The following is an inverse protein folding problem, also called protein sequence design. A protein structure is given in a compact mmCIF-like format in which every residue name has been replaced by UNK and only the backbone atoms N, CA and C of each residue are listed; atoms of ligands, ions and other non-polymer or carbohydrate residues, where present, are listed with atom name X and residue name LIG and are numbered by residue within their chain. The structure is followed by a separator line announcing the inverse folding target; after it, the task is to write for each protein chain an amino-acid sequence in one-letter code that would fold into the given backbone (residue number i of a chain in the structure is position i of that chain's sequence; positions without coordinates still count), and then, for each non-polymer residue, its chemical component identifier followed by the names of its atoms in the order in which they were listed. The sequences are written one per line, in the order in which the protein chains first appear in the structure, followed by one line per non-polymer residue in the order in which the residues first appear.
data_IF_223659226536
#
_entry.id   IF_223659226536
#
_cell.length_a   1.000
_cell.length_b   1.000
_cell.length_c   1.000
_cell.angle_alpha   90.00
_cell.angle_beta   90.00
_cell.angle_gamma   90.00
#
_symmetry.space_group_name_H-M   'P 1'
#
loop_
_entity.id
_entity.type
_entity.pdbx_description
1 polymer ?
#
# COMPACT_ATOMS: atom_id res chain seq x y z
N UNK A 1 7.44 26.07 4.05
CA UNK A 1 8.59 25.43 3.10
C UNK A 1 8.03 24.52 3.70
N UNK A 2 7.21 23.40 2.87
CA UNK A 2 6.72 22.21 3.26
C UNK A 2 7.95 20.69 2.20
N UNK A 3 8.32 20.32 3.03
CA UNK A 3 9.39 19.16 2.56
C UNK A 3 8.53 17.89 2.09
N UNK A 4 8.00 17.64 0.94
CA UNK A 4 7.45 16.25 0.36
C UNK A 4 8.17 15.69 0.20
N UNK A 5 8.62 15.13 1.57
CA UNK A 5 9.89 13.48 1.27
C UNK A 5 8.52 12.45 1.44
N UNK A 6 8.19 11.52 0.20
CA UNK A 6 7.69 10.64 0.39
C UNK A 6 7.39 10.23 -1.33
N UNK A 7 7.03 8.61 -1.74
CA UNK A 7 7.23 8.66 -3.28
C UNK A 7 5.73 9.18 -3.51
N UNK A 8 5.76 10.10 -4.82
CA UNK A 8 4.53 10.99 -5.14
C UNK A 8 3.78 9.72 -5.93
N UNK A 9 4.27 8.58 -6.62
CA UNK A 9 3.87 7.70 -7.04
C UNK A 9 4.27 6.61 -7.13
N UNK A 10 3.27 5.37 -7.79
CA UNK A 10 3.77 4.12 -7.28
C UNK A 10 4.85 4.08 -8.30
N UNK A 11 5.66 4.59 -8.96
CA UNK A 11 6.88 4.12 -10.06
C UNK A 11 7.73 4.76 -9.53
N UNK A 12 8.02 5.75 -8.45
CA UNK A 12 9.19 6.21 -7.65
C UNK A 12 9.88 5.12 -7.25
N UNK A 13 10.61 3.99 -7.82
CA UNK A 13 11.72 2.80 -7.13
C UNK A 13 12.81 4.06 -6.32
N UNK A 14 13.16 4.84 -6.80
CA UNK A 14 14.21 5.67 -5.89
C UNK A 14 13.95 6.16 -4.74
N UNK A 15 12.92 6.58 -4.05
CA UNK A 15 12.20 7.40 -2.97
C UNK A 15 11.92 5.93 -2.05
N UNK A 16 11.70 4.60 -2.89
CA UNK A 16 11.66 3.52 -2.50
C UNK A 16 12.78 2.88 -1.61
N UNK A 17 14.11 3.07 -2.56
CA UNK A 17 15.29 2.35 -2.08
C UNK A 17 15.51 3.52 -0.64
N UNK A 18 15.49 4.76 -0.72
CA UNK A 18 15.74 5.55 0.17
C UNK A 18 14.72 5.23 1.36
N UNK A 19 13.70 4.96 1.63
CA UNK A 19 13.00 4.22 2.69
C UNK A 19 13.41 3.43 3.23
N UNK A 20 13.73 2.37 1.73
CA UNK A 20 14.28 1.64 3.10
C UNK A 20 15.72 1.19 3.60
N UNK A 21 16.33 2.17 3.24
CA UNK A 21 17.63 2.42 3.55
C UNK A 21 17.66 3.10 4.84
N UNK A 22 16.80 4.31 5.16
CA UNK A 22 16.23 4.60 6.22
C UNK A 22 15.56 3.56 7.31
N UNK A 23 14.98 2.91 7.20
CA UNK A 23 14.42 2.17 7.78
C UNK A 23 15.21 0.65 8.30
N UNK A 24 16.39 0.43 8.14
CA UNK A 24 17.31 -0.40 8.06
C UNK A 24 18.37 -0.10 8.95
N UNK A 25 18.67 1.66 9.19
CA UNK A 25 18.76 1.82 9.99
C UNK A 25 18.29 2.24 11.25
N UNK A 26 17.34 2.32 11.45
CA UNK A 26 16.29 2.15 12.78
C UNK A 26 15.78 1.60 13.07
N UNK A 27 15.76 0.23 13.57
CA UNK A 27 14.71 -0.81 14.28
C UNK A 27 13.48 -0.64 14.69
N UNK A 28 13.41 0.61 15.23
CA UNK A 28 12.99 1.27 16.11
C UNK A 28 11.55 2.49 16.00
N UNK A 29 11.74 2.46 14.14
CA UNK A 29 10.78 3.37 13.36
C UNK A 29 9.78 2.57 13.54
N UNK A 30 9.00 3.33 14.51
CA UNK A 30 7.33 3.01 14.47
C UNK A 30 6.55 3.61 12.89
N UNK A 31 7.43 4.65 12.53
CA UNK A 31 6.93 5.30 11.33
C UNK A 31 6.89 4.65 10.02
N UNK A 32 8.25 3.53 10.10
CA UNK A 32 8.51 2.75 9.22
C UNK A 32 7.72 1.08 9.26
N UNK A 33 7.54 0.96 10.54
CA UNK A 33 6.34 0.11 10.39
C UNK A 33 5.10 0.95 10.03
N UNK A 34 4.37 1.45 10.23
CA UNK A 34 3.17 1.81 10.14
C UNK A 34 3.51 2.32 8.52
N UNK A 35 4.34 2.75 8.02
CA UNK A 35 4.16 2.94 6.73
C UNK A 35 4.33 1.58 5.84
N UNK A 36 5.04 0.97 6.13
CA UNK A 36 4.49 -0.65 5.32
C UNK A 36 3.29 -1.35 5.50
N UNK A 37 2.74 -0.75 6.85
CA UNK A 37 1.26 -1.44 7.08
C UNK A 37 0.17 -0.95 6.16
N UNK A 38 0.49 0.45 5.65
CA UNK A 38 -0.32 0.91 4.92
C UNK A 38 -0.30 0.64 3.57
N UNK A 39 1.15 0.59 2.89
CA UNK A 39 0.98 -0.09 2.13
C UNK A 39 0.95 -1.67 1.52
N UNK A 40 0.94 -2.24 2.59
CA UNK A 40 0.09 -3.54 2.60
C UNK A 40 -1.75 -3.30 2.55
N UNK A 41 -2.15 -2.71 3.16
CA UNK A 41 -3.06 -2.25 2.59
C UNK A 41 -4.12 -1.62 1.75
N UNK A 42 -3.08 -0.94 0.85
CA UNK A 42 -2.92 -0.59 -0.36
C UNK A 42 -3.04 -1.61 -1.43
N UNK A 43 -2.01 -2.78 -1.48
CA UNK A 43 -1.71 -3.54 -2.25
C UNK A 43 -3.13 -4.58 -1.96
N UNK A 44 -3.65 -4.94 -0.28
CA UNK A 44 -4.65 -5.79 -0.27
C UNK A 44 -6.30 -5.10 -1.11
N UNK A 45 -6.46 -4.03 -0.78
CA UNK A 45 -7.52 -2.89 -1.58
C UNK A 45 -7.54 -3.17 -3.02
N UNK A 46 -6.13 -3.21 -3.84
CA UNK A 46 -6.08 -3.03 -5.21
C UNK A 46 -6.35 -4.48 -5.60
N UNK A 47 -6.15 -5.78 -4.59
CA UNK A 47 -6.41 -7.00 -5.01
C UNK A 47 -7.62 -7.55 -4.79
N UNK A 48 -8.18 -6.33 -3.77
CA UNK A 48 -9.66 -6.79 -3.65
C UNK A 48 -10.50 -6.10 -5.06
N UNK A 49 -10.39 -5.18 -5.38
CA UNK A 49 -11.34 -4.65 -6.14
C UNK A 49 -11.10 -5.27 -7.56
N UNK A 50 -9.48 -5.30 -7.64
CA UNK A 50 -9.00 -6.77 -9.34
C UNK A 50 -10.31 -8.08 -9.07
N UNK A 51 -10.46 -8.15 -7.76
CA UNK A 51 -11.08 -9.76 -7.59
C UNK A 51 -12.42 -9.25 -7.60
N UNK A 52 -13.12 -8.14 -6.92
CA UNK A 52 -14.11 -7.47 -7.79
C UNK A 52 -14.75 -6.87 -9.23
N UNK A 53 -14.06 -6.61 -9.45
CA UNK A 53 -13.91 -6.37 -11.03
C UNK A 53 -14.00 -7.73 -12.28
N UNK A 54 -13.20 -8.52 -11.55
CA UNK A 54 -13.42 -9.93 -12.53
C UNK A 54 -14.77 -10.44 -12.18
N UNK A 55 -15.31 -10.27 -10.91
CA UNK A 55 -16.63 -11.10 -11.16
C UNK A 55 -17.64 -10.51 -12.59
N UNK A 56 -17.02 -9.31 -13.03
CA UNK A 56 -18.03 -8.51 -13.46
C UNK A 56 -18.20 -8.69 -15.42
N UNK A 57 -18.81 -9.42 -15.68
CA UNK A 57 -18.73 -10.60 -16.75
C UNK A 57 -18.41 -9.23 -18.11
N UNK A 58 -16.97 -9.52 -18.92
CA UNK A 58 -16.42 -8.83 -19.94
C UNK A 58 -17.17 -9.26 -21.02
N UNK A 59 -18.03 -8.23 -21.66
CA UNK A 59 -18.25 -8.58 -22.98
C UNK A 59 -19.09 -7.37 -23.50
N UNK A 60 -19.37 -6.45 -23.21
CA UNK A 60 -20.03 -5.12 -23.58
C UNK A 60 -19.26 -4.80 -25.35
N UNK A 61 -20.17 -4.02 -25.70
CA UNK A 61 -19.49 -3.27 -27.00
C UNK A 61 -18.45 -1.42 -26.35
N UNK A 62 -18.45 -1.83 -25.36
CA UNK A 62 -17.35 -0.99 -24.93
C UNK A 62 -16.35 -1.10 -23.79
N UNK A 63 -16.23 -2.59 -23.85
CA UNK A 63 -15.12 -3.47 -23.13
C UNK A 63 -13.69 -3.16 -24.51
N UNK A 64 -12.87 -2.12 -23.87
CA UNK A 64 -11.69 -2.04 -25.00
C UNK A 64 -10.61 -1.80 -23.82
N UNK A 65 -9.47 -2.28 -24.73
CA UNK A 65 -8.35 -2.20 -23.86
C UNK A 65 -7.87 -0.66 -23.22
N UNK A 66 -8.35 0.35 -23.80
CA UNK A 66 -8.52 1.88 -23.72
C UNK A 66 -8.96 2.39 -22.13
N UNK A 67 -10.52 1.56 -22.07
CA UNK A 67 -11.29 1.03 -21.07
C UNK A 67 -10.47 0.70 -19.85
N UNK A 68 -9.77 -0.91 -20.27
CA UNK A 68 -9.37 -1.39 -19.09
C UNK A 68 -8.23 -0.42 -18.24
N UNK A 69 -7.41 0.39 -19.69
CA UNK A 69 -6.59 0.80 -18.45
C UNK A 69 -7.01 2.39 -18.11
N UNK A 70 -7.79 2.60 -18.80
CA UNK A 70 -8.10 3.97 -17.80
C UNK A 70 -9.32 3.58 -16.14
N UNK A 71 -9.71 2.78 -16.23
CA UNK A 71 -10.18 1.84 -15.33
C UNK A 71 -9.25 1.25 -14.56
N UNK A 72 -8.16 0.72 -14.62
CA UNK A 72 -7.03 0.58 -13.77
C UNK A 72 -6.26 1.80 -12.97
N UNK A 73 -6.33 3.07 -13.96
CA UNK A 73 -5.58 4.35 -13.37
C UNK A 73 -6.57 4.87 -12.66
N UNK A 74 -8.16 4.57 -12.44
CA UNK A 74 -9.08 4.95 -12.04
C UNK A 74 -9.24 4.22 -10.37
N UNK A 75 -8.74 2.96 -10.75
CA UNK A 75 -8.77 2.37 -9.14
C UNK A 75 -7.66 2.30 -8.46
N UNK A 76 -6.66 2.85 -9.13
CA UNK A 76 -5.36 2.95 -8.11
C UNK A 76 -5.34 4.52 -7.57
N UNK A 77 -5.91 5.30 -8.24
CA UNK A 77 -6.25 6.98 -6.99
C UNK A 77 -7.45 6.30 -6.60
N UNK A 78 -8.48 5.78 -6.56
CA UNK A 78 -9.17 5.64 -5.39
C UNK A 78 -8.82 4.79 -4.28
N UNK A 79 -7.46 3.72 -4.17
CA UNK A 79 -6.76 2.64 -3.92
C UNK A 79 -6.19 3.70 -2.74
N UNK A 80 -5.49 4.74 -3.18
CA UNK A 80 -4.33 5.29 -2.81
C UNK A 80 -5.14 6.47 -2.07
N UNK A 81 -6.55 6.98 -2.48
CA UNK A 81 -7.08 8.17 -1.27
C UNK A 81 -7.65 7.35 0.17
N UNK A 82 -8.00 5.72 -0.33
CA UNK A 82 -9.02 5.36 0.71
C UNK A 82 -7.45 4.77 1.66
N UNK A 83 -6.22 4.10 1.29
CA UNK A 83 -4.94 4.06 1.87
C UNK A 83 -4.50 4.97 3.18
N UNK A 84 -4.64 6.21 2.19
CA UNK A 84 -4.04 7.82 2.95
C UNK A 84 -5.11 8.29 4.09
N UNK A 85 -6.01 7.80 4.19
CA UNK A 85 -7.83 7.45 4.98
C UNK A 85 -7.60 6.76 6.16
N UNK A 86 -6.74 5.61 6.35
CA UNK A 86 -6.61 4.27 6.56
C UNK A 86 -8.08 4.07 7.01
N UNK A 87 -9.37 3.96 6.23
CA UNK A 87 -10.09 3.70 6.28
C UNK A 87 -10.58 2.10 6.32
N UNK A 88 -9.65 1.06 6.06
CA UNK A 88 -10.58 -0.62 6.44
C UNK A 88 -9.65 -0.58 7.52
N UNK A 89 -8.86 -0.19 8.31
CA UNK A 89 -8.42 -0.40 9.61
C UNK A 89 -7.07 -1.79 9.30
N UNK A 90 -7.17 -1.97 8.20
CA UNK A 90 -6.49 -3.16 8.20
C UNK A 90 -4.88 -3.02 8.13
N UNK A 91 -3.92 -1.51 8.22
CA UNK A 91 -3.09 -1.39 7.93
C UNK A 91 -2.85 -1.48 9.96
N UNK A 92 -3.81 -1.22 10.32
CA UNK A 92 -3.62 -1.26 11.94
C UNK A 92 -3.07 -2.49 12.64
N UNK A 93 -4.45 -3.27 11.82
CA UNK A 93 -4.22 -5.08 12.55
C UNK A 93 -2.78 -5.80 11.60
N UNK A 94 -2.20 -5.01 10.71
CA UNK A 94 -0.81 -5.67 10.03
C UNK A 94 0.19 -5.55 10.82
N UNK A 95 0.28 -3.28 11.68
CA UNK A 95 1.37 -2.91 12.23
C UNK A 95 1.22 -3.75 13.54
N UNK A 96 -0.20 -3.96 14.08
CA UNK A 96 -0.25 -5.10 15.59
C UNK A 96 0.45 -6.32 15.10
N UNK A 97 -0.11 -6.91 14.54
CA UNK A 97 0.81 -8.19 13.70
C UNK A 97 2.42 -8.11 13.79
N UNK A 98 2.85 -6.93 12.87
CA UNK A 98 4.07 -7.06 12.90
C UNK A 98 5.26 -6.36 14.16
N UNK A 99 4.36 -5.70 15.09
CA UNK A 99 5.30 -5.53 16.29
C UNK A 99 4.84 -6.42 17.23
N UNK A 100 3.74 -7.78 16.88
CA UNK A 100 3.97 -8.63 18.00
C UNK A 100 5.05 -9.78 17.44
N UNK A 101 5.33 -10.00 16.27
CA UNK A 101 6.33 -10.50 15.70
C UNK A 101 7.47 -10.47 15.96
N UNK A 102 8.15 -8.44 16.18
CA UNK A 102 8.97 -8.25 16.57
C UNK A 102 9.40 -8.49 17.84
N UNK A 103 8.41 -8.39 18.97
CA UNK A 103 8.30 -8.27 20.18
C UNK A 103 9.01 -9.87 20.30
N UNK A 104 8.83 -11.56 19.85
CA UNK A 104 9.11 -12.22 19.87
C UNK A 104 10.64 -12.72 19.81
N UNK A 105 11.24 -11.78 19.21
CA UNK A 105 12.55 -11.57 18.86
C UNK A 105 13.89 -10.75 19.77
N UNK A 106 13.25 -10.26 20.99
CA UNK A 106 14.15 -9.35 21.75
C UNK A 106 14.04 -10.34 23.13
N UNK A 107 13.85 -11.27 23.19
CA UNK A 107 14.26 -12.38 24.32
C UNK A 107 14.75 -13.75 24.51
N UNK A 108 15.93 -13.38 23.65
CA UNK A 108 16.75 -14.69 23.07
C UNK A 108 17.91 -13.75 22.81
N UNK A 109 18.83 -13.52 23.70
CA UNK A 109 19.89 -13.06 23.83
C UNK A 109 20.23 -13.41 25.45
#
# INVERSE_FOLDING_TARGET
MTDAIGPQTSYDFAGLGELKAKAANDASNDAAIKKSAQQFEAMFLQMMMKSMRATIEKGGLFDSQASETFEQMYDQQIVMAMSERGSTGLAQMVERFIRQSQGNGQDQE
#
